data_IF_090865148524
#
_entry.id   IF_090865148524
#
_cell.length_a   1.000
_cell.length_b   1.000
_cell.length_c   1.000
_cell.angle_alpha   90.00
_cell.angle_beta   90.00
_cell.angle_gamma   90.00
#
_symmetry.space_group_name_H-M   'P 1'
#
loop_
_entity.id
_entity.type
_entity.pdbx_description
1 polymer ?
#
# COMPACT_ATOMS: atom_id res chain seq x y z
N UNK A 1 41.23 -15.13 -87.27
CA UNK A 1 39.61 -15.53 -86.28
C UNK A 1 40.11 -15.68 -84.88
N UNK A 2 39.80 -14.40 -84.36
CA UNK A 2 40.11 -13.82 -83.37
C UNK A 2 38.98 -14.68 -82.31
N UNK A 3 38.97 -15.62 -81.39
CA UNK A 3 37.81 -15.65 -80.33
C UNK A 3 38.30 -14.69 -79.24
N UNK A 4 36.77 -14.14 -78.93
CA UNK A 4 36.54 -13.12 -78.11
C UNK A 4 36.33 -13.73 -76.60
N UNK A 5 36.62 -14.31 -75.37
CA UNK A 5 36.09 -14.93 -74.53
C UNK A 5 35.38 -13.78 -73.78
N UNK A 6 34.22 -13.54 -73.66
CA UNK A 6 33.62 -12.98 -71.98
C UNK A 6 33.43 -13.77 -71.12
N UNK A 7 33.94 -12.63 -69.81
CA UNK A 7 33.86 -13.16 -68.68
C UNK A 7 32.47 -12.65 -67.94
N UNK A 8 32.04 -13.08 -67.87
CA UNK A 8 30.54 -13.32 -66.52
C UNK A 8 31.01 -13.17 -65.40
N UNK A 9 30.97 -12.31 -64.86
CA UNK A 9 31.44 -11.96 -63.35
C UNK A 9 30.29 -12.08 -62.73
N UNK A 10 29.85 -12.86 -61.74
CA UNK A 10 28.67 -12.78 -60.87
C UNK A 10 28.95 -11.97 -59.85
N UNK A 11 28.09 -10.58 -59.48
CA UNK A 11 27.99 -10.08 -58.61
C UNK A 11 27.01 -10.83 -57.79
N UNK A 12 27.42 -11.30 -56.67
CA UNK A 12 26.53 -11.75 -55.23
C UNK A 12 26.39 -10.84 -54.88
N UNK A 13 24.94 -10.24 -54.64
CA UNK A 13 24.32 -9.09 -53.83
C UNK A 13 24.46 -10.21 -52.50
N UNK A 14 25.01 -10.17 -51.78
CA UNK A 14 24.70 -10.42 -50.14
C UNK A 14 23.72 -9.52 -49.50
N UNK A 15 22.40 -9.79 -49.29
CA UNK A 15 21.44 -9.49 -48.29
C UNK A 15 22.26 -9.17 -46.77
N UNK A 16 22.26 -8.35 -46.36
CA UNK A 16 22.97 -8.85 -44.96
C UNK A 16 21.84 -8.30 -44.18
N UNK A 17 21.05 -8.91 -43.60
CA UNK A 17 20.14 -9.46 -42.64
C UNK A 17 20.82 -8.91 -41.69
N UNK A 18 20.34 -7.38 -41.23
CA UNK A 18 20.33 -6.60 -40.13
C UNK A 18 19.26 -7.32 -39.27
N UNK A 19 20.18 -8.49 -38.26
CA UNK A 19 18.71 -8.51 -37.07
C UNK A 19 18.63 -7.42 -36.35
N UNK A 20 17.27 -7.11 -36.06
CA UNK A 20 17.01 -6.23 -35.29
C UNK A 20 17.01 -6.78 -33.72
N UNK A 21 17.79 -6.00 -32.99
CA UNK A 21 18.09 -6.00 -31.34
C UNK A 21 17.08 -4.85 -30.93
N UNK A 22 15.95 -5.82 -30.04
CA UNK A 22 15.38 -5.05 -29.45
C UNK A 22 16.05 -5.57 -27.50
N UNK A 23 15.78 -4.41 -27.25
CA UNK A 23 16.01 -4.40 -25.63
C UNK A 23 15.11 -5.16 -25.01
N UNK A 24 15.57 -6.11 -24.35
CA UNK A 24 14.91 -6.75 -23.24
C UNK A 24 14.11 -5.75 -22.43
N UNK A 25 14.20 -5.01 -21.79
CA UNK A 25 13.89 -4.24 -20.86
C UNK A 25 12.39 -3.49 -21.59
N UNK A 26 12.32 -2.94 -23.15
CA UNK A 26 11.46 -2.83 -23.49
C UNK A 26 10.41 -3.77 -24.18
N UNK A 27 10.53 -5.08 -24.11
CA UNK A 27 9.87 -6.36 -24.55
C UNK A 27 8.80 -6.56 -24.22
N UNK A 28 7.59 -5.86 -24.82
CA UNK A 28 6.04 -5.59 -23.74
C UNK A 28 5.28 -6.00 -24.94
N UNK A 29 5.11 -7.61 -25.91
CA UNK A 29 4.26 -7.10 -26.77
C UNK A 29 2.82 -7.30 -26.52
N UNK A 30 2.31 -6.59 -27.11
CA UNK A 30 0.55 -6.83 -26.53
C UNK A 30 0.33 -8.14 -26.97
N UNK A 31 -0.64 -8.83 -25.81
CA UNK A 31 -1.53 -9.89 -25.68
C UNK A 31 -2.36 -10.41 -27.19
N UNK A 32 -1.72 -11.51 -27.74
CA UNK A 32 -2.71 -12.20 -28.63
C UNK A 32 -4.03 -12.67 -28.56
N UNK A 33 -3.72 -13.00 -26.81
CA UNK A 33 -5.26 -13.74 -25.98
C UNK A 33 -6.55 -13.09 -26.31
N UNK A 34 -7.75 -13.85 -26.78
CA UNK A 34 -8.63 -13.73 -26.80
C UNK A 34 -9.36 -13.93 -25.47
N UNK A 35 -9.87 -13.30 -24.48
CA UNK A 35 -10.35 -12.98 -23.61
C UNK A 35 -11.50 -12.35 -22.99
N UNK A 36 -12.50 -12.63 -22.49
CA UNK A 36 -13.32 -11.47 -21.77
C UNK A 36 -12.49 -10.30 -20.87
N UNK A 37 -12.73 -9.25 -21.44
CA UNK A 37 -12.24 -7.73 -20.84
C UNK A 37 -13.46 -7.17 -20.05
N UNK A 38 -13.49 -6.82 -18.62
CA UNK A 38 -14.10 -5.70 -18.44
C UNK A 38 -13.48 -4.41 -17.50
N UNK A 39 -13.92 -3.31 -18.39
CA UNK A 39 -13.41 -1.69 -18.10
C UNK A 39 -14.18 -1.15 -16.85
N UNK A 40 -13.67 -1.64 -15.50
CA UNK A 40 -14.83 -1.42 -14.32
C UNK A 40 -13.86 0.07 -14.16
N UNK A 41 -14.72 1.32 -13.97
CA UNK A 41 -14.50 2.58 -14.06
C UNK A 41 -14.78 2.97 -12.19
N UNK A 42 -15.24 2.05 -11.33
CA UNK A 42 -16.12 2.40 -10.35
C UNK A 42 -15.81 0.81 -9.70
N UNK A 43 -16.04 0.72 -8.39
CA UNK A 43 -16.38 -0.27 -7.56
C UNK A 43 -17.83 -0.91 -7.66
N UNK A 44 -17.72 -1.96 -7.18
CA UNK A 44 -19.29 -2.84 -7.40
C UNK A 44 -20.24 -1.95 -6.01
N UNK A 45 -19.01 -2.15 -5.40
CA UNK A 45 -20.20 -1.25 -4.10
C UNK A 45 -19.28 0.04 -3.32
N UNK A 46 -20.28 0.67 -2.49
CA UNK A 46 -19.08 1.72 -1.83
C UNK A 46 -18.19 1.08 -0.57
N UNK A 47 -17.15 2.13 -1.43
CA UNK A 47 -15.85 1.39 -0.22
C UNK A 47 -15.50 2.57 0.58
N UNK A 48 -14.64 2.54 1.44
CA UNK A 48 -13.49 3.11 2.38
C UNK A 48 -12.07 2.60 1.60
N UNK A 49 -11.65 3.37 1.36
CA UNK A 49 -9.86 3.53 1.78
C UNK A 49 -9.61 3.55 2.77
N UNK A 50 -8.97 3.16 3.31
CA UNK A 50 -8.01 3.22 4.41
C UNK A 50 -6.72 3.74 4.44
N UNK A 51 -6.18 3.90 2.84
CA UNK A 51 -4.76 4.07 3.00
C UNK A 51 -4.72 5.15 2.05
N UNK A 52 -4.66 6.10 2.00
CA UNK A 52 -4.78 7.40 1.35
C UNK A 52 -3.91 8.34 1.98
N UNK A 53 -3.47 9.06 1.50
CA UNK A 53 -2.86 10.60 1.35
C UNK A 53 -2.65 11.66 1.32
N UNK A 54 -3.54 12.81 2.08
CA UNK A 54 -3.59 14.18 1.42
C UNK A 54 -3.43 15.51 2.02
N UNK A 55 -1.45 15.63 1.55
CA UNK A 55 -0.73 16.21 2.45
C UNK A 55 -1.34 18.21 2.16
N UNK A 56 -2.17 18.09 1.67
CA UNK A 56 -2.64 19.45 1.07
C UNK A 56 -4.35 19.82 1.88
N UNK A 57 -4.54 18.52 2.64
CA UNK A 57 -5.85 18.60 3.14
C UNK A 57 -6.33 19.94 4.10
N UNK A 58 -5.39 20.53 4.72
CA UNK A 58 -5.93 22.21 5.27
C UNK A 58 -6.92 23.49 4.24
N UNK A 59 -5.73 22.80 3.05
CA UNK A 59 -6.61 24.25 2.17
C UNK A 59 -6.72 23.51 0.91
N UNK A 60 -7.10 22.36 1.20
CA UNK A 60 -7.31 21.54 -0.18
C UNK A 60 -8.96 21.60 -0.83
N UNK A 61 -9.37 21.93 -2.10
CA UNK A 61 -10.93 21.97 -2.41
C UNK A 61 -11.40 20.44 -2.20
N UNK A 62 -11.99 20.22 -1.40
CA UNK A 62 -12.56 18.62 -0.44
C UNK A 62 -13.61 18.85 -2.13
N UNK A 63 -14.45 19.69 -2.32
CA UNK A 63 -15.48 19.33 -3.32
C UNK A 63 -14.68 18.91 -4.53
N UNK A 64 -13.73 18.98 -5.03
CA UNK A 64 -13.52 18.58 -6.29
C UNK A 64 -12.61 17.37 -5.94
N UNK A 65 -12.29 17.09 -4.90
CA UNK A 65 -12.01 15.57 -4.24
C UNK A 65 -12.74 14.72 -4.23
N UNK A 66 -14.24 15.19 -3.71
CA UNK A 66 -15.14 14.21 -3.33
C UNK A 66 -15.91 13.98 -5.02
N UNK A 67 -16.07 14.50 -5.63
CA UNK A 67 -16.50 14.47 -7.05
C UNK A 67 -15.55 13.51 -7.70
N UNK A 68 -13.96 13.54 -7.14
CA UNK A 68 -13.59 12.42 -8.35
C UNK A 68 -13.60 11.00 -7.24
N UNK A 69 -14.18 11.11 -5.93
CA UNK A 69 -14.24 10.00 -5.11
C UNK A 69 -15.68 9.18 -5.38
N UNK A 70 -16.67 10.08 -5.95
CA UNK A 70 -17.83 9.54 -6.29
C UNK A 70 -18.24 9.02 -7.43
N UNK A 71 -17.47 9.62 -8.82
CA UNK A 71 -17.08 8.61 -10.46
C UNK A 71 -16.51 6.85 -9.48
N UNK A 72 -15.37 7.11 -8.49
CA UNK A 72 -14.95 5.50 -8.10
C UNK A 72 -16.13 4.87 -7.18
N UNK A 73 -17.04 5.68 -6.85
CA UNK A 73 -17.70 5.05 -5.74
C UNK A 73 -17.21 5.22 -4.32
N UNK A 74 -16.46 5.95 -4.40
CA UNK A 74 -15.47 5.76 -2.74
C UNK A 74 -16.30 6.54 -2.07
N UNK A 75 -16.70 6.02 -0.91
CA UNK A 75 -17.71 6.92 -0.19
C UNK A 75 -16.85 7.75 1.28
N UNK A 76 -15.92 7.06 1.76
CA UNK A 76 -14.65 7.13 2.75
C UNK A 76 -13.63 7.13 2.25
N UNK A 77 -12.65 8.23 2.43
CA UNK A 77 -11.49 8.11 2.12
C UNK A 77 -10.90 8.65 3.63
N UNK A 78 -9.43 7.81 4.02
CA UNK A 78 -8.87 7.83 5.52
C UNK A 78 -7.91 8.82 4.86
N UNK A 79 -7.55 9.87 5.45
CA UNK A 79 -6.54 10.69 5.15
C UNK A 79 -5.39 10.28 6.40
N UNK A 80 -4.32 9.65 6.06
CA UNK A 80 -2.77 9.26 6.71
C UNK A 80 -1.73 10.61 7.26
N UNK A 81 -2.35 11.57 6.94
CA UNK A 81 -1.05 12.13 6.83
C UNK A 81 -2.26 13.82 7.59
N UNK A 82 -2.52 13.69 8.55
CA UNK A 82 -3.44 14.55 9.34
C UNK A 82 -2.22 15.58 9.84
N UNK A 83 -1.52 15.30 10.42
CA UNK A 83 -0.20 16.40 10.83
C UNK A 83 0.69 16.93 9.63
N UNK A 84 0.56 16.59 8.47
CA UNK A 84 1.39 16.68 7.17
C UNK A 84 3.21 16.37 8.23
N UNK A 85 3.54 17.18 8.09
CA UNK A 85 4.96 17.33 8.44
C UNK A 85 4.94 17.16 9.65
N UNK A 86 4.45 17.02 10.86
CA UNK A 86 5.13 17.02 12.17
C UNK A 86 3.67 18.07 12.98
N UNK A 87 2.69 18.90 12.26
CA UNK A 87 2.59 20.55 12.62
C UNK A 87 1.21 20.10 13.09
N UNK A 88 0.71 20.43 14.48
CA UNK A 88 -0.62 20.87 14.96
C UNK A 88 -1.51 21.28 14.11
N UNK A 89 -1.04 22.58 13.42
CA UNK A 89 -1.94 23.70 13.07
C UNK A 89 -1.72 22.83 11.91
N UNK A 90 -1.48 22.15 10.63
CA UNK A 90 -1.82 20.89 10.05
C UNK A 90 -2.79 19.52 10.26
N UNK A 91 -3.15 19.40 11.28
CA UNK A 91 -3.96 18.62 11.81
C UNK A 91 -5.51 19.60 12.08
N UNK A 92 -5.20 20.98 12.81
CA UNK A 92 -6.01 21.35 13.11
C UNK A 92 -7.12 22.37 11.68
N UNK A 93 -5.92 22.09 10.80
CA UNK A 93 -6.87 23.13 9.69
C UNK A 93 -7.49 21.95 8.48
N UNK A 94 -6.60 20.91 8.69
CA UNK A 94 -7.34 19.27 8.15
C UNK A 94 -8.68 19.16 8.80
N UNK A 95 -9.08 18.93 9.98
CA UNK A 95 -9.45 18.60 10.59
C UNK A 95 -11.15 19.73 10.79
N UNK A 96 -10.48 20.96 10.78
CA UNK A 96 -11.39 21.99 10.26
C UNK A 96 -12.47 22.42 8.76
N UNK A 97 -11.23 21.70 8.02
CA UNK A 97 -11.42 21.78 6.58
C UNK A 97 -12.43 20.43 6.14
N UNK A 98 -12.43 19.64 6.54
CA UNK A 98 -13.13 18.34 6.53
C UNK A 98 -14.76 18.76 7.20
N UNK A 99 -14.63 19.19 8.62
CA UNK A 99 -15.48 19.28 9.74
C UNK A 99 -16.84 20.35 8.88
N UNK A 100 -16.15 21.19 8.17
CA UNK A 100 -16.66 22.23 7.96
C UNK A 100 -17.71 22.41 6.35
N UNK A 101 -16.88 21.25 5.47
CA UNK A 101 -17.42 21.12 4.06
C UNK A 101 -17.73 19.25 4.15
N UNK A 102 -17.49 18.63 4.12
CA UNK A 102 -17.76 17.12 3.84
C UNK A 102 -17.31 16.19 5.26
N UNK A 103 -18.07 16.48 6.60
CA UNK A 103 -17.56 15.61 7.45
C UNK A 103 -18.15 14.18 7.70
N UNK A 104 -18.83 13.75 6.61
CA UNK A 104 -18.97 12.12 6.75
C UNK A 104 -18.25 11.55 5.12
N UNK A 105 -17.22 12.64 4.82
CA UNK A 105 -16.85 12.01 3.27
C UNK A 105 -14.92 11.50 4.39
N UNK A 106 -14.29 12.19 5.26
CA UNK A 106 -13.22 11.74 4.99
C UNK A 106 -13.11 10.94 7.02
N UNK A 107 -11.77 10.90 7.14
CA UNK A 107 -11.61 10.40 8.31
C UNK A 107 -10.09 10.84 8.17
N UNK A 108 -9.65 10.91 9.50
CA UNK A 108 -8.10 12.04 9.66
C UNK A 108 -7.35 11.67 10.99
N UNK A 109 -6.29 10.45 10.35
CA UNK A 109 -5.44 10.05 11.48
C UNK A 109 -4.35 10.95 11.95
N UNK A 110 -3.93 10.95 12.84
CA UNK A 110 -2.84 11.87 13.64
C UNK A 110 -1.67 11.14 13.44
N UNK A 111 -0.55 11.73 13.37
CA UNK A 111 1.11 11.33 13.13
C UNK A 111 1.67 11.04 14.54
N UNK A 112 2.84 10.94 14.28
CA UNK A 112 3.94 10.90 15.48
C UNK A 112 5.60 11.33 15.20
N UNK A 113 5.89 12.69 16.22
CA UNK A 113 7.33 12.31 15.74
C UNK A 113 8.38 12.08 16.95
N UNK A 114 9.30 11.21 16.31
CA UNK A 114 10.42 10.51 17.09
C UNK A 114 11.46 11.12 17.16
N UNK A 115 12.36 12.39 16.38
CA UNK A 115 12.82 13.62 16.37
C UNK A 115 13.83 13.14 17.60
N UNK A 116 12.98 13.72 18.88
CA UNK A 116 13.08 14.13 20.12
C UNK A 116 13.16 12.37 21.29
N UNK A 117 13.38 11.37 20.66
CA UNK A 117 13.12 10.30 21.84
C UNK A 117 13.53 9.87 22.81
N UNK A 118 14.92 10.92 22.80
CA UNK A 118 15.89 10.71 23.89
C UNK A 118 15.72 11.75 25.26
N UNK A 119 14.80 12.44 24.60
CA UNK A 119 14.41 13.97 25.57
C UNK A 119 13.27 13.09 26.84
N UNK A 120 13.69 13.15 28.07
CA UNK A 120 12.67 12.76 29.21
C UNK A 120 11.19 12.89 29.34
N UNK A 121 10.99 13.96 28.64
CA UNK A 121 10.03 14.15 28.44
C UNK A 121 9.04 14.16 27.28
N UNK A 122 9.74 13.50 26.16
CA UNK A 122 9.22 13.13 25.06
C UNK A 122 8.17 12.21 25.44
N UNK A 123 7.90 11.37 25.96
CA UNK A 123 6.88 10.43 26.34
C UNK A 123 5.85 11.12 26.59
N UNK A 124 5.90 11.69 27.88
CA UNK A 124 4.39 12.65 28.40
C UNK A 124 3.88 13.68 27.27
N UNK A 125 5.12 14.05 26.68
CA UNK A 125 4.50 15.26 25.22
C UNK A 125 3.47 14.32 24.32
N UNK A 126 4.32 13.43 23.76
CA UNK A 126 3.27 12.61 22.88
C UNK A 126 2.41 12.02 23.07
N UNK A 127 1.98 11.49 24.31
CA UNK A 127 0.97 11.18 25.05
C UNK A 127 -0.17 12.10 25.04
N UNK A 128 0.23 12.62 25.73
CA UNK A 128 -0.65 14.11 25.36
C UNK A 128 -0.81 14.73 24.09
N UNK A 129 -0.13 14.97 22.79
CA UNK A 129 -0.50 15.31 21.87
C UNK A 129 -1.58 13.95 21.17
N UNK A 130 -1.43 12.55 21.44
CA UNK A 130 -2.40 11.74 21.25
C UNK A 130 -3.38 12.41 21.37
N UNK A 131 -4.02 12.31 23.09
CA UNK A 131 -4.82 12.81 23.46
C UNK A 131 -5.44 13.91 22.86
N UNK A 132 -4.95 15.46 23.04
CA UNK A 132 -5.42 15.91 22.62
C UNK A 132 -6.04 16.12 20.96
N UNK A 133 -5.11 15.32 20.06
CA UNK A 133 -5.19 15.17 18.50
C UNK A 133 -6.57 14.31 18.35
N UNK A 134 -6.98 13.62 19.16
CA UNK A 134 -8.04 12.29 19.40
C UNK A 134 -9.40 13.18 20.01
N UNK A 135 -9.42 13.90 20.75
CA UNK A 135 -10.31 14.90 21.30
C UNK A 135 -10.90 15.94 20.43
N UNK A 136 -9.78 16.74 19.61
CA UNK A 136 -10.15 17.41 18.35
C UNK A 136 -10.57 16.53 17.08
N UNK A 137 -10.47 15.58 17.17
CA UNK A 137 -11.08 14.28 16.24
C UNK A 137 -10.80 14.02 15.24
N UNK A 138 -9.30 13.61 15.43
CA UNK A 138 -8.77 12.19 14.90
C UNK A 138 -8.83 10.82 15.51
N UNK A 139 -8.90 10.30 14.37
CA UNK A 139 -9.68 8.54 14.21
C UNK A 139 -8.78 7.59 14.34
N UNK A 140 -7.76 7.90 13.79
CA UNK A 140 -6.26 6.98 14.33
C UNK A 140 -5.16 7.12 14.49
N UNK A 141 -3.68 6.28 14.57
CA UNK A 141 -2.64 6.66 14.24
C UNK A 141 -1.89 6.46 13.34
N UNK A 142 -1.48 7.22 12.30
CA UNK A 142 -0.44 6.50 11.65
C UNK A 142 0.78 6.56 11.80
N UNK A 143 1.68 5.19 11.09
CA UNK A 143 3.34 5.44 12.13
C UNK A 143 4.19 5.02 10.38
N UNK A 144 4.42 6.24 10.21
CA UNK A 144 5.23 5.64 8.75
C UNK A 144 6.85 4.84 8.97
N UNK A 145 6.88 4.82 7.53
CA UNK A 145 7.93 3.58 7.84
C UNK A 145 9.41 4.08 7.95
N UNK A 146 9.42 5.23 7.81
CA UNK A 146 11.02 5.69 8.74
C UNK A 146 10.85 5.49 10.41
N UNK A 147 10.18 5.12 10.94
CA UNK A 147 10.23 4.34 12.47
C UNK A 147 10.72 2.67 12.03
N UNK A 148 11.71 2.47 12.52
CA UNK A 148 12.08 0.86 12.37
C UNK A 148 13.30 1.07 10.85
N UNK A 149 12.74 2.46 10.22
CA UNK A 149 13.89 2.42 9.30
C UNK A 149 14.86 3.40 9.07
N UNK A 150 14.76 4.91 8.89
CA UNK A 150 15.45 5.86 8.85
C UNK A 150 15.15 6.67 9.92
N UNK A 151 14.50 6.52 11.05
CA UNK A 151 14.45 7.50 12.24
C UNK A 151 15.63 6.91 13.26
N UNK A 152 16.31 8.15 13.76
CA UNK A 152 17.41 7.58 14.95
C UNK A 152 17.36 8.79 15.98
N UNK A 153 17.98 7.86 16.99
CA UNK A 153 17.74 9.03 18.03
C UNK A 153 19.15 9.97 18.31
N UNK A 154 19.22 10.66 19.18
CA UNK A 154 20.66 11.33 19.36
C UNK A 154 21.75 11.05 18.98
N UNK A 155 21.88 9.81 19.67
CA UNK A 155 22.98 8.74 19.37
C UNK A 155 23.53 8.25 17.46
N UNK A 156 22.49 8.76 17.32
CA UNK A 156 22.28 7.89 15.48
C UNK A 156 22.05 6.52 16.04
N UNK A 157 21.50 6.00 16.58
CA UNK A 157 20.91 4.61 16.32
C UNK A 157 19.64 4.79 16.21
N UNK A 158 19.37 3.81 15.35
CA UNK A 158 18.00 3.21 14.82
C UNK A 158 17.12 2.96 15.51
N UNK A 159 16.00 4.09 15.65
CA UNK A 159 15.01 3.35 16.87
C UNK A 159 14.13 2.34 16.21
N UNK A 160 13.78 1.74 17.05
CA UNK A 160 13.25 0.20 16.68
C UNK A 160 11.77 0.62 17.05
N UNK A 161 11.13 -0.23 16.45
CA UNK A 161 9.33 -0.31 16.67
C UNK A 161 9.19 -0.86 17.93
N UNK A 162 9.97 -1.61 18.29
CA UNK A 162 9.87 -2.77 19.65
C UNK A 162 10.27 -1.58 20.60
N UNK A 163 10.70 -0.06 20.85
CA UNK A 163 11.46 0.51 21.49
C UNK A 163 11.13 0.80 22.88
N UNK A 164 10.98 0.34 23.70
CA UNK A 164 10.58 0.34 25.07
C UNK A 164 9.82 2.14 25.53
N UNK A 165 10.46 2.95 24.85
CA UNK A 165 10.14 3.93 24.81
C UNK A 165 8.71 4.65 24.16
N UNK A 166 8.37 3.86 23.34
CA UNK A 166 7.40 3.92 22.52
C UNK A 166 6.19 3.62 22.87
N UNK A 167 6.43 2.36 23.91
CA UNK A 167 5.20 0.99 24.11
C UNK A 167 3.87 1.82 25.09
N UNK A 168 4.32 2.88 25.46
CA UNK A 168 3.05 3.20 26.37
C UNK A 168 1.67 4.07 25.35
N UNK A 169 2.60 4.65 24.25
CA UNK A 169 2.23 5.61 22.71
C UNK A 169 0.78 4.15 22.46
N UNK A 170 1.58 2.96 22.11
CA UNK A 170 0.47 1.38 21.21
C UNK A 170 -0.36 1.21 22.52
N UNK A 171 -0.20 1.30 24.00
CA UNK A 171 -0.95 1.03 24.78
C UNK A 171 -2.11 2.24 24.75
N UNK A 172 -1.58 3.50 24.83
CA UNK A 172 -2.97 4.72 24.58
C UNK A 172 -3.68 4.71 23.49
N UNK A 173 -2.89 3.85 22.24
CA UNK A 173 -4.01 3.81 20.99
C UNK A 173 -5.20 2.62 21.71
N UNK A 174 -4.77 1.80 22.44
CA UNK A 174 -6.00 1.05 22.88
C UNK A 174 -6.98 1.44 23.87
N UNK A 175 -6.34 2.23 24.94
CA UNK A 175 -7.31 2.70 25.65
C UNK A 175 -8.28 3.78 25.23
N UNK A 176 -7.59 4.40 23.90
CA UNK A 176 -8.32 5.59 23.31
C UNK A 176 -9.59 4.48 22.40
N UNK A 177 -9.53 3.90 22.00
CA UNK A 177 -10.27 2.92 20.98
C UNK A 177 -10.06 3.26 19.62
N UNK A 178 -8.79 3.56 19.39
CA UNK A 178 -8.41 4.72 17.86
C UNK A 178 -7.70 3.20 17.35
N UNK A 179 -7.46 3.18 16.20
CA UNK A 179 -6.49 1.85 15.48
C UNK A 179 -5.27 2.59 15.42
N UNK A 180 -4.25 1.67 15.11
CA UNK A 180 -2.54 2.19 14.79
C UNK A 180 -2.59 1.57 13.21
N UNK A 181 -2.61 2.25 12.02
CA UNK A 181 -1.88 1.97 10.83
C UNK A 181 -0.73 2.31 10.46
N UNK A 182 0.15 1.15 10.68
CA UNK A 182 1.56 1.13 10.62
C UNK A 182 1.67 0.19 9.60
N UNK A 183 3.13 1.23 9.03
CA UNK A 183 3.86 0.76 7.62
C UNK A 183 5.17 0.63 8.42
N UNK A 184 5.76 -0.56 8.05
CA UNK A 184 7.34 -1.04 8.73
C UNK A 184 7.75 -1.82 7.48
N UNK A 185 9.31 -1.24 7.26
CA UNK A 185 10.48 -1.92 6.15
C UNK A 185 9.65 -1.64 4.44
N UNK A 186 10.07 -2.12 3.59
CA UNK A 186 9.44 -1.96 2.39
C UNK A 186 9.47 -3.75 1.74
N UNK A 187 9.07 -4.19 0.48
CA UNK A 187 9.18 -4.86 0.08
C UNK A 187 10.42 -5.94 0.56
N UNK A 188 10.50 -7.18 0.71
CA UNK A 188 11.48 -8.28 1.15
C UNK A 188 12.94 -7.95 0.06
N UNK A 189 12.71 -7.69 -1.31
CA UNK A 189 13.21 -8.17 -2.97
C UNK A 189 14.38 -7.03 -2.53
N UNK A 190 13.73 -5.56 -1.78
CA UNK A 190 14.75 -4.74 -2.07
C UNK A 190 16.06 -4.84 -1.34
N UNK A 191 15.86 -5.55 -0.25
CA UNK A 191 16.54 -6.26 0.71
C UNK A 191 18.15 -7.76 -0.30
N UNK A 192 17.29 -7.78 -1.17
CA UNK A 192 17.99 -9.15 -1.97
C UNK A 192 19.33 -8.33 -3.33
N UNK A 193 20.02 -9.50 -3.74
CA UNK A 193 20.86 -9.29 -4.57
C UNK A 193 20.22 -8.02 -6.07
N UNK A 194 21.01 -7.59 -6.14
CA UNK A 194 20.57 -6.34 -8.43
C UNK A 194 20.95 -7.44 -9.47
N UNK A 195 20.28 -8.88 -9.32
CA UNK A 195 20.27 -9.93 -10.28
C UNK A 195 19.34 -10.34 -10.84
N UNK A 196 19.77 -11.30 -11.43
CA UNK A 196 18.62 -11.84 -12.45
C UNK A 196 17.37 -12.54 -11.55
N UNK A 197 17.32 -12.85 -10.89
CA UNK A 197 16.93 -13.60 -9.42
C UNK A 197 15.89 -12.42 -8.87
N UNK A 198 16.04 -11.33 -8.89
CA UNK A 198 15.66 -10.70 -8.39
C UNK A 198 13.94 -9.72 -9.44
N UNK A 199 12.80 -10.70 -9.13
CA UNK A 199 11.56 -9.97 -9.22
C UNK A 199 11.02 -8.46 -9.60
N UNK A 200 12.06 -7.58 -8.36
CA UNK A 200 11.95 -6.13 -8.79
C UNK A 200 12.98 -5.73 -9.29
N UNK A 201 14.12 -6.12 -9.89
CA UNK A 201 15.05 -6.04 -10.07
C UNK A 201 14.87 -4.23 -11.17
N UNK A 202 13.87 -4.32 -12.12
CA UNK A 202 13.42 -2.82 -13.27
C UNK A 202 13.15 -1.85 -11.86
N UNK A 203 12.15 -1.83 -11.22
CA UNK A 203 11.65 -1.24 -10.20
C UNK A 203 13.22 -0.92 -9.67
N UNK A 204 14.11 -1.42 -8.98
CA UNK A 204 15.17 -0.99 -8.13
C UNK A 204 15.97 -0.17 -9.42
N UNK A 205 16.15 -0.22 -10.58
CA UNK A 205 16.97 0.14 -11.21
C UNK A 205 16.46 1.73 -11.92
N UNK A 206 15.36 1.79 -11.58
CA UNK A 206 14.14 2.67 -11.68
C UNK A 206 14.82 3.86 -10.78
N UNK A 207 14.28 3.33 -9.08
CA UNK A 207 14.61 3.82 -7.77
C UNK A 207 15.52 3.19 -7.00
N UNK A 208 16.85 3.51 -7.65
CA UNK A 208 17.82 3.11 -7.19
C UNK A 208 17.69 3.48 -5.34
N UNK A 209 17.00 4.71 -4.98
CA UNK A 209 17.03 5.28 -3.71
C UNK A 209 16.18 3.98 -2.92
N UNK A 210 15.47 3.15 -3.45
CA UNK A 210 14.68 2.03 -2.36
C UNK A 210 15.63 0.81 -2.19
N UNK A 211 16.54 0.74 -2.77
CA UNK A 211 17.66 -0.17 -2.45
C UNK A 211 17.79 -0.54 -1.44
N UNK A 212 17.70 -1.57 -0.40
CA UNK A 212 18.14 -1.82 1.04
C UNK A 212 19.19 -2.46 1.40
N UNK A 213 19.90 -3.05 3.12
CA UNK A 213 20.78 -3.66 3.27
C UNK A 213 20.42 -4.23 4.41
N UNK A 214 21.46 -5.16 4.62
CA UNK A 214 21.15 -5.72 6.38
C UNK A 214 21.88 -4.69 7.59
N UNK A 215 22.71 -3.38 6.79
CA UNK A 215 23.51 -2.59 7.87
C UNK A 215 22.90 -1.24 7.24
N UNK A 216 21.74 -1.19 6.28
CA UNK A 216 21.15 -0.09 5.79
C UNK A 216 19.50 -0.18 5.39
N UNK A 217 18.53 0.01 6.34
CA UNK A 217 18.24 0.20 7.68
C UNK A 217 18.82 -0.76 8.87
N UNK A 218 18.30 -2.31 8.50
CA UNK A 218 18.50 -3.18 8.83
C UNK A 218 17.83 -4.65 8.78
N UNK A 219 18.38 -6.11 8.64
CA UNK A 219 17.95 -6.86 7.94
C UNK A 219 15.97 -6.80 7.99
N UNK A 220 16.00 -7.14 7.48
CA UNK A 220 14.52 -6.84 6.89
C UNK A 220 13.94 -8.09 8.01
N UNK A 221 14.21 -9.24 8.27
CA UNK A 221 13.49 -9.87 9.43
C UNK A 221 13.19 -9.40 10.90
N UNK A 222 14.61 -8.30 10.87
CA UNK A 222 14.33 -7.49 12.52
C UNK A 222 13.44 -6.86 12.63
N UNK A 223 13.51 -5.74 11.37
CA UNK A 223 12.73 -4.78 11.32
C UNK A 223 10.70 -5.31 11.50
N UNK A 224 10.48 -6.54 10.59
CA UNK A 224 9.13 -7.18 10.70
C UNK A 224 8.69 -7.99 12.37
N UNK A 225 10.19 -7.93 12.85
CA UNK A 225 9.73 -8.66 14.21
C UNK A 225 9.77 -7.92 14.60
N UNK A 226 9.91 -6.51 15.30
CA UNK A 226 9.38 -5.76 16.17
C UNK A 226 8.27 -5.39 16.23
N UNK A 227 7.81 -5.11 14.61
CA UNK A 227 6.27 -4.98 14.34
C UNK A 227 5.54 -6.12 15.07
N UNK A 228 5.81 -7.43 14.37
CA UNK A 228 5.23 -8.29 15.58
C UNK A 228 5.39 -8.31 17.45
N UNK A 229 6.33 -7.76 17.43
CA UNK A 229 6.40 -8.09 18.92
C UNK A 229 5.89 -6.79 19.89
N UNK A 230 5.23 -5.63 19.08
CA UNK A 230 4.36 -4.69 19.24
C UNK A 230 2.84 -5.40 18.83
N UNK A 231 2.78 -6.26 18.25
CA UNK A 231 1.30 -6.56 17.91
C UNK A 231 0.94 -8.02 18.90
N UNK A 232 2.01 -8.70 19.37
CA UNK A 232 1.84 -9.45 20.07
C UNK A 232 1.90 -9.14 21.92
N UNK A 233 2.16 -7.63 21.86
CA UNK A 233 2.81 -7.15 23.47
C UNK A 233 1.16 -6.29 23.56
N UNK A 234 0.71 -5.45 22.92
CA UNK A 234 -0.47 -4.72 22.92
C UNK A 234 -2.12 -5.03 22.18
N UNK A 235 -2.76 -5.97 23.18
CA UNK A 235 -3.53 -7.21 22.16
C UNK A 235 -5.10 -6.36 22.24
N UNK A 236 -5.16 -5.10 23.01
CA UNK A 236 -5.95 -4.13 23.39
C UNK A 236 -6.00 -3.55 21.91
N UNK A 237 -4.91 -2.80 21.06
CA UNK A 237 -4.62 -1.64 20.26
C UNK A 237 -4.73 -3.07 18.88
N UNK A 238 -5.84 -2.14 18.07
CA UNK A 238 -5.75 -3.02 16.69
C UNK A 238 -4.94 -2.20 16.05
N UNK A 239 -4.26 -2.84 15.34
CA UNK A 239 -3.15 -2.46 14.50
C UNK A 239 -3.91 -2.90 12.95
N UNK A 240 -3.87 -1.71 12.04
CA UNK A 240 -3.62 -2.06 10.54
C UNK A 240 -2.07 -2.45 9.89
N UNK A 241 -2.05 -3.74 9.49
CA UNK A 241 -0.49 -3.95 8.97
C UNK A 241 -0.35 -3.36 7.40
N UNK A 242 -0.01 -2.16 7.29
CA UNK A 242 0.10 -1.94 5.59
C UNK A 242 0.73 -2.95 4.86
N UNK A 243 0.04 -2.69 3.67
CA UNK A 243 0.65 -3.42 2.31
C UNK A 243 0.72 -5.08 3.22
N UNK A 244 -0.14 -5.81 3.10
CA UNK A 244 -0.19 -6.89 4.21
C UNK A 244 1.07 -7.26 4.51
N UNK A 245 1.22 -6.65 5.79
CA UNK A 245 2.17 -6.25 6.66
C UNK A 245 3.56 -7.28 5.92
N UNK A 246 3.68 -6.95 4.44
CA UNK A 246 5.22 -7.42 3.61
C UNK A 246 5.27 -8.68 3.44
N UNK A 247 3.51 -9.46 3.71
CA UNK A 247 3.59 -10.84 2.87
C UNK A 247 2.39 -11.24 1.85
N UNK A 248 2.23 -10.58 0.91
CA UNK A 248 1.55 -10.45 -0.22
C UNK A 248 2.21 -11.67 -0.66
N UNK A 249 3.01 -12.33 -0.89
CA UNK A 249 3.66 -13.07 -1.53
C UNK A 249 3.85 -14.30 -1.13
N UNK A 250 3.85 -13.93 0.39
CA UNK A 250 3.52 -15.72 1.37
C UNK A 250 2.14 -15.98 2.12
N UNK A 251 0.87 -15.52 1.25
CA UNK A 251 -0.30 -15.78 2.07
C UNK A 251 -0.53 -16.93 3.15
N UNK A 252 0.26 -18.12 2.82
CA UNK A 252 0.19 -19.19 4.13
C UNK A 252 0.78 -18.38 5.18
N UNK A 253 2.03 -17.83 5.15
CA UNK A 253 2.84 -17.31 6.31
C UNK A 253 1.82 -16.19 7.07
N UNK A 254 1.24 -14.90 5.84
CA UNK A 254 0.60 -14.11 6.50
C UNK A 254 -0.86 -14.52 7.33
N UNK A 255 -1.51 -15.69 6.70
CA UNK A 255 -2.68 -16.50 7.71
C UNK A 255 -2.24 -17.02 8.72
N UNK A 256 -1.03 -17.15 9.35
CA UNK A 256 -0.51 -17.84 10.23
C UNK A 256 0.12 -16.77 11.36
N UNK A 257 0.48 -15.91 10.77
CA UNK A 257 0.55 -14.52 11.48
C UNK A 257 -1.04 -13.50 11.93
N UNK A 258 -1.95 -13.92 10.90
CA UNK A 258 -3.10 -13.75 11.25
C UNK A 258 -3.82 -14.21 12.18
N UNK A 259 -3.69 -15.90 12.43
CA UNK A 259 -4.35 -16.45 13.40
C UNK A 259 -3.72 -16.38 14.87
N UNK A 260 -2.50 -16.20 14.69
CA UNK A 260 -1.51 -15.89 15.88
C UNK A 260 -1.49 -14.44 16.75
N UNK A 261 -2.63 -13.65 15.92
CA UNK A 261 -2.60 -12.10 16.77
C UNK A 261 -4.16 -11.53 15.98
N UNK A 262 -4.94 -11.79 16.87
CA UNK A 262 -6.17 -11.62 16.51
C UNK A 262 -6.97 -9.94 16.24
N UNK A 263 -5.67 -9.26 17.06
CA UNK A 263 -6.33 -7.87 17.08
C UNK A 263 -4.95 -6.91 15.70
N UNK A 264 -4.60 -7.78 15.02
CA UNK A 264 -4.25 -7.49 13.63
C UNK A 264 -5.29 -7.52 12.52
N UNK A 265 -5.40 -6.55 11.81
CA UNK A 265 -6.10 -6.43 10.70
C UNK A 265 -4.89 -6.00 9.33
N UNK A 266 -5.54 -6.32 8.24
CA UNK A 266 -4.27 -6.17 7.04
C UNK A 266 -4.80 -4.87 5.80
N UNK A 267 -4.51 -4.39 4.98
CA UNK A 267 -5.27 -3.78 4.00
C UNK A 267 -4.46 -4.39 2.32
N UNK A 268 -4.51 -3.68 1.53
CA UNK A 268 -4.37 -4.17 0.01
C UNK A 268 -3.30 -3.15 -0.50
N UNK A 269 -2.81 -2.10 0.35
CA UNK A 269 -2.69 -0.64 -0.84
C UNK A 269 -1.03 -1.11 -1.44
N UNK A 270 -0.63 -0.85 -2.60
CA UNK A 270 0.36 -0.69 -3.39
C UNK A 270 0.76 -2.58 -3.51
N UNK A 271 -0.15 -3.30 -2.89
CA UNK A 271 0.06 -5.18 -3.42
C UNK A 271 -0.81 -5.75 -4.09
N UNK A 272 -1.68 -4.75 -4.72
CA UNK A 272 -2.82 -5.22 -5.69
C UNK A 272 -2.03 -6.66 -6.63
N UNK A 273 -0.85 -6.14 -7.04
CA UNK A 273 -0.24 -7.23 -8.00
C UNK A 273 0.23 -7.84 -7.90
N UNK A 274 0.78 -8.52 -6.60
CA UNK A 274 1.29 -9.87 -6.11
C UNK A 274 -0.12 -10.57 -5.57
N UNK A 275 -1.60 -9.89 -5.65
CA UNK A 275 -2.28 -10.87 -5.63
C UNK A 275 -2.77 -10.90 -7.05
N UNK A 276 -3.04 -10.53 -7.89
CA UNK A 276 -3.50 -10.76 -8.80
C UNK A 276 -2.24 -11.63 -9.78
N UNK A 277 -1.15 -11.72 -9.28
CA UNK A 277 -0.18 -13.06 -9.85
C UNK A 277 -0.59 -14.34 -9.30
N UNK A 278 -1.27 -14.32 -8.45
CA UNK A 278 -1.74 -15.67 -8.05
C UNK A 278 -3.39 -16.45 -7.54
N UNK A 279 -3.89 -15.85 -8.45
CA UNK A 279 -5.52 -15.83 -8.37
C UNK A 279 -6.18 -16.48 -7.58
N UNK A 280 -5.84 -18.26 -7.28
CA UNK A 280 -6.30 -19.25 -7.14
C UNK A 280 -5.86 -19.08 -5.43
N UNK A 281 -4.45 -18.78 -5.00
CA UNK A 281 -4.66 -18.52 -3.58
C UNK A 281 -4.67 -17.22 -3.08
N UNK A 282 -4.77 -16.17 -3.63
CA UNK A 282 -5.46 -14.78 -3.18
C UNK A 282 -6.95 -14.97 -2.89
N UNK A 283 -7.66 -15.79 -3.78
CA UNK A 283 -8.89 -15.80 -3.70
C UNK A 283 -9.05 -16.83 -2.60
N UNK A 284 -8.65 -17.86 -2.35
CA UNK A 284 -8.63 -18.58 -0.98
C UNK A 284 -8.46 -18.02 -0.06
N UNK A 285 -7.53 -17.33 0.19
CA UNK A 285 -6.76 -16.55 1.56
C UNK A 285 -7.64 -15.13 1.37
N UNK A 286 -8.52 -13.95 0.66
CA UNK A 286 -9.40 -13.35 0.55
C UNK A 286 -10.48 -13.82 1.60
N UNK A 287 -11.57 -15.05 1.05
CA UNK A 287 -12.25 -16.13 1.49
C UNK A 287 -12.29 -16.38 2.77
N UNK A 288 -10.97 -17.03 3.55
CA UNK A 288 -10.83 -17.42 4.21
C UNK A 288 -10.88 -16.12 5.87
N UNK A 289 -10.03 -15.14 5.21
CA UNK A 289 -9.60 -14.22 6.09
C UNK A 289 -10.37 -12.49 5.53
N UNK A 290 -11.24 -13.04 5.24
CA UNK A 290 -12.49 -11.74 4.69
C UNK A 290 -12.80 -10.91 6.36
N UNK A 291 -12.95 -11.28 7.41
CA UNK A 291 -12.65 -10.65 7.94
C UNK A 291 -11.43 -9.61 8.54
N UNK A 292 -10.41 -9.83 8.12
CA UNK A 292 -9.61 -9.37 8.72
C UNK A 292 -8.39 -8.33 7.33
N UNK A 293 -9.24 -8.30 6.56
CA UNK A 293 -8.77 -7.50 5.06
C UNK A 293 -10.02 -6.17 4.78
N UNK A 294 -8.95 -5.10 4.70
CA UNK A 294 -9.25 -4.05 4.24
C UNK A 294 -8.75 -3.46 2.86
N UNK A 295 -9.38 -2.39 2.26
CA UNK A 295 -9.43 -2.11 1.34
C UNK A 295 -8.27 -0.54 1.29
N UNK A 296 -7.61 -0.59 1.00
CA UNK A 296 -6.49 0.52 1.06
C UNK A 296 -5.67 0.77 -0.42
N UNK A 297 -4.76 1.90 -1.23
CA UNK A 297 -4.39 2.50 -2.50
C UNK A 297 -3.35 2.69 -2.18
N UNK A 298 -3.02 3.37 -1.08
CA UNK A 298 -1.70 4.31 -0.63
C UNK A 298 -1.12 5.71 -1.20
N UNK A 299 -1.40 6.07 -2.62
CA UNK A 299 -1.70 6.90 -3.06
C UNK A 299 -2.78 7.41 -3.65
N UNK A 300 -2.70 7.89 -4.35
CA UNK A 300 -4.47 9.31 -4.81
C UNK A 300 -3.92 9.24 -6.64
N UNK A 301 -4.21 8.07 -7.03
CA UNK A 301 -4.19 8.62 -8.55
C UNK A 301 -5.26 7.59 -9.48
N UNK A 302 -6.53 8.21 -9.57
CA UNK A 302 -8.20 7.97 -9.69
C UNK A 302 -7.97 6.45 -10.40
N UNK A 303 -7.35 6.95 -11.90
CA UNK A 303 -7.01 5.85 -12.62
C UNK A 303 -6.62 4.55 -12.19
N UNK A 304 -5.85 4.53 -11.64
CA UNK A 304 -4.80 3.19 -10.57
C UNK A 304 -6.20 2.23 -10.07
N UNK A 305 -7.25 2.58 -9.42
CA UNK A 305 -8.13 2.31 -8.51
C UNK A 305 -8.74 1.03 -9.83
N UNK A 306 -8.79 1.42 -10.79
CA UNK A 306 -9.51 -0.01 -11.83
C UNK A 306 -8.89 -1.21 -11.68
N UNK A 307 -7.36 -1.20 -11.84
CA UNK A 307 -7.06 -2.38 -11.82
C UNK A 307 -7.33 -2.88 -10.20
N UNK A 308 -7.43 -2.15 -9.28
CA UNK A 308 -7.95 -2.75 -7.70
C UNK A 308 -9.46 -3.48 -8.07
N UNK A 309 -10.28 -2.85 -8.98
CA UNK A 309 -11.84 -3.43 -9.05
C UNK A 309 -11.40 -4.48 -9.96
N UNK A 310 -10.93 -4.46 -10.61
CA UNK A 310 -10.60 -5.26 -12.21
C UNK A 310 -10.45 -6.43 -11.13
N UNK A 311 -8.87 -6.33 -10.59
CA UNK A 311 -8.75 -7.72 -9.97
C UNK A 311 -9.58 -8.54 -8.95
N UNK A 312 -9.93 -7.65 -8.07
CA UNK A 312 -11.25 -8.36 -7.26
C UNK A 312 -12.60 -8.71 -7.44
N UNK A 313 -13.05 -7.89 -8.45
CA UNK A 313 -14.34 -7.77 -8.35
C UNK A 313 -14.64 -8.84 -10.22
N UNK A 314 -13.57 -9.43 -11.04
CA UNK A 314 -13.82 -9.92 -12.00
C UNK A 314 -12.77 -11.41 -11.99
N UNK A 315 -13.14 -12.24 -13.14
CA UNK A 315 -12.56 -13.54 -13.65
C UNK A 315 -11.49 -13.14 -14.57
N UNK A 316 -10.88 -12.00 -15.13
CA UNK A 316 -10.42 -11.40 -16.62
C UNK A 316 -8.85 -11.79 -16.29
N UNK A 317 -8.42 -12.28 -17.48
CA UNK A 317 -7.33 -13.01 -17.68
C UNK A 317 -6.83 -12.19 -17.81
N UNK A 318 -4.96 -12.35 -17.47
CA UNK A 318 -3.72 -11.42 -18.34
C UNK A 318 -3.65 -10.34 -18.79
N UNK A 319 -4.43 -9.10 -18.07
CA UNK A 319 -4.37 -8.34 -18.21
C UNK A 319 -3.35 -7.35 -17.69
N UNK A 320 -2.77 -6.51 -17.82
CA UNK A 320 -1.51 -5.47 -17.81
C UNK A 320 -1.72 -5.13 -16.35
N UNK A 321 -0.37 -4.54 -15.52
CA UNK A 321 -0.57 -3.89 -14.28
C UNK A 321 -0.13 -2.76 -14.65
N UNK A 322 -1.04 -1.59 -13.89
CA UNK A 322 -0.85 0.07 -14.35
C UNK A 322 0.77 0.56 -13.93
N UNK A 323 1.39 -0.65 -13.45
CA UNK A 323 3.15 -0.05 -13.18
C UNK A 323 4.04 -0.73 -14.05
N UNK A 324 4.84 -0.60 -14.84
CA UNK A 324 5.35 -1.11 -15.94
C UNK A 324 6.65 -0.95 -15.26
N UNK A 325 7.25 -0.72 -14.87
CA UNK A 325 8.59 -0.44 -13.49
C UNK A 325 8.51 -1.93 -12.69
N UNK A 326 7.40 -2.83 -12.62
CA UNK A 326 7.40 -3.88 -12.14
C UNK A 326 7.48 -4.95 -13.01
N UNK A 327 8.41 -5.23 -14.01
CA UNK A 327 8.55 -6.10 -14.73
C UNK A 327 7.67 -6.68 -15.52
N UNK A 328 6.43 -5.60 -16.15
CA UNK A 328 5.43 -6.23 -17.02
C UNK A 328 4.67 -6.99 -16.71
N UNK A 329 4.88 -7.07 -15.90
CA UNK A 329 3.61 -8.16 -14.94
C UNK A 329 2.35 -7.99 -15.50
N UNK A 330 1.86 -9.52 -15.46
CA UNK A 330 0.23 -9.79 -15.93
C UNK A 330 -0.63 -10.03 -14.91
N UNK A 331 -1.80 -9.76 -14.79
CA UNK A 331 -2.84 -9.68 -13.43
C UNK A 331 -4.04 -10.75 -14.30
N UNK A 332 -4.78 -11.58 -13.17
CA UNK A 332 -5.89 -11.97 -13.21
C UNK A 332 -6.81 -11.51 -12.30
N UNK A 333 -7.84 -11.71 -12.09
CA UNK A 333 -8.91 -11.51 -11.98
C UNK A 333 -9.39 -12.65 -10.32
N UNK A 334 -9.48 -12.26 -9.10
CA UNK A 334 -9.87 -13.31 -7.88
C UNK A 334 -11.40 -13.82 -8.20
N UNK A 335 -12.63 -12.89 -8.87
CA UNK A 335 -13.93 -13.15 -9.00
C UNK A 335 -14.28 -13.52 -7.21
N UNK A 336 -14.40 -12.01 -6.42
CA UNK A 336 -14.60 -12.79 -5.14
C UNK A 336 -16.87 -12.47 -4.88
N UNK A 337 -16.49 -13.99 -4.03
CA UNK A 337 -17.87 -13.26 -3.83
C UNK A 337 -18.38 -11.86 -3.32
N UNK A 338 -19.89 -11.43 -3.41
CA UNK A 338 -20.58 -10.19 -2.94
C UNK A 338 -19.99 -10.02 -1.40
N UNK A 339 -20.45 -11.10 -0.66
CA UNK A 339 -20.01 -10.44 0.53
C UNK A 339 -18.93 -10.71 1.00
N UNK A 340 -17.80 -11.11 0.35
CA UNK A 340 -16.24 -10.52 0.70
C UNK A 340 -16.09 -9.68 0.40
N UNK A 341 -16.78 -9.21 -0.75
CA UNK A 341 -16.15 -7.66 -1.53
C UNK A 341 -16.62 -7.13 -0.22
N UNK A 342 -17.96 -6.80 -0.10
CA UNK A 342 -18.50 -5.74 0.80
C UNK A 342 -17.59 -5.76 2.17
N UNK A 343 -16.99 -7.15 2.45
CA UNK A 343 -16.22 -6.85 3.88
C UNK A 343 -15.48 -6.20 3.77
N UNK A 344 -14.20 -5.99 2.66
CA UNK A 344 -13.09 -5.82 2.30
C UNK A 344 -13.28 -4.43 1.86
N UNK A 345 -14.06 -3.85 1.22
CA UNK A 345 -14.41 -2.14 0.61
C UNK A 345 -15.11 -1.48 1.94
N UNK A 346 -16.15 -2.02 2.89
CA UNK A 346 -16.70 -1.23 3.76
C UNK A 346 -17.03 -2.06 5.08
N UNK A 347 -17.44 -2.89 5.53
CA UNK A 347 -17.80 -3.69 6.68
C UNK A 347 -16.52 -3.79 8.28
N UNK A 348 -15.83 -4.34 7.29
CA UNK A 348 -14.52 -4.61 8.50
C UNK A 348 -13.81 -2.51 8.61
N UNK A 349 -13.75 -2.02 7.62
CA UNK A 349 -13.76 -0.84 8.22
C UNK A 349 -14.34 -0.03 8.93
N UNK A 350 -15.67 -0.43 8.57
CA UNK A 350 -16.93 0.39 10.01
C UNK A 350 -16.70 -0.34 11.27
N UNK A 351 -16.14 -1.29 11.28
CA UNK A 351 -16.16 -2.17 12.64
C UNK A 351 -15.22 -1.14 13.22
N UNK A 352 -14.08 -0.80 12.64
CA UNK A 352 -12.63 -0.96 13.33
C UNK A 352 -12.08 0.95 13.69
N UNK A 353 -12.77 1.75 12.39
CA UNK A 353 -12.61 3.06 12.71
C UNK A 353 -14.21 3.35 13.14
N UNK A 354 -13.45 4.14 14.59
CA UNK A 354 -14.71 4.76 15.19
C UNK A 354 -15.30 5.76 14.26
N UNK A 355 -16.40 6.25 14.67
CA UNK A 355 -17.63 7.16 13.91
C UNK A 355 -17.94 7.57 12.42
N UNK A 356 -17.82 6.40 12.16
CA UNK A 356 -18.04 6.27 10.40
C UNK A 356 -19.85 6.59 10.57
N UNK A 357 -20.61 6.95 9.86
CA UNK A 357 -21.72 7.15 9.58
C UNK A 357 -21.85 5.45 8.43
N UNK A 358 -22.19 4.45 9.17
CA UNK A 358 -22.78 3.48 8.68
C UNK A 358 -23.97 3.31 7.95
N UNK A 359 -24.74 4.26 8.12
CA UNK A 359 -26.14 4.51 7.57
C UNK A 359 -25.91 4.32 5.84
N UNK A 360 -24.89 4.96 5.28
CA UNK A 360 -24.25 5.73 4.13
C UNK A 360 -23.98 4.22 3.45
N UNK A 361 -23.76 3.13 3.96
CA UNK A 361 -23.55 1.64 2.88
C UNK A 361 -24.89 0.80 3.08
N UNK A 362 -24.74 -0.16 2.30
CA UNK A 362 -25.35 -1.06 2.06
C UNK A 362 -25.70 -2.35 3.31
N UNK A 363 -26.73 -2.47 3.88
CA UNK A 363 -26.78 -3.50 4.84
C UNK A 363 -26.65 -4.96 4.43
#
# INVERSE_FOLDING_TARGET
>A
MKTLTLFFSLLSIGTVVQSQTMDFEAYDPPSTLVVEEHKLTKAKFPFIDIHNHQFNMPSQDLAKLVAEMDKLNMFVMVNLSGRGRGSTEHLDGSLKNVKENFPKRFVVFTNMDFSAIDDPEWQSRMLKQLEDDVKKGAQGLKIYKNLGMTSKDSKGNRIRIDDPRIDPIWAKCGELGIPVLIHSADPKQFWQPMDANNERWLELKTHEGRKRSDTDPAPWETIIQEQHNIFKKHKKTTFIAAHMAWYPNDLKKLGTILDAMPNVVVEIGAVIAELGRQPRAAREFMIKYQDRVLFGKDSWVPEEYQTYFRVLETADEYFPYHKRYHAFWRMYGLDLPDDVLKKIYYKNALRILPGIDASAFPK
#
